data_IF_200986213148
#
_entry.id   IF_200986213148
#
_cell.length_a   1.000
_cell.length_b   1.000
_cell.length_c   1.000
_cell.angle_alpha   90.00
_cell.angle_beta   90.00
_cell.angle_gamma   90.00
#
_symmetry.space_group_name_H-M   'P 1'
#
loop_
_entity.id
_entity.type
_entity.pdbx_description
1 polymer ?
#
# COMPACT_ATOMS: atom_id res chain seq x y z
N UNK A 1 12.98 -56.45 26.08
CA UNK A 1 11.99 -57.50 26.25
C UNK A 1 12.42 -58.37 24.65
N UNK A 2 12.62 -59.80 24.78
CA UNK A 2 12.61 -60.62 23.22
C UNK A 2 11.69 -60.54 22.33
N UNK A 3 11.94 -60.93 21.58
CA UNK A 3 10.99 -61.16 19.77
C UNK A 3 10.29 -62.73 19.70
N UNK A 4 9.61 -62.70 21.64
CA UNK A 4 8.70 -63.67 21.82
C UNK A 4 7.18 -63.48 21.69
N UNK A 5 6.50 -62.73 20.87
CA UNK A 5 5.28 -62.70 21.51
C UNK A 5 4.34 -62.74 19.76
N UNK A 6 5.01 -62.58 18.49
CA UNK A 6 4.06 -62.59 17.31
C UNK A 6 3.90 -63.93 16.85
N UNK A 7 4.78 -65.12 17.36
CA UNK A 7 4.65 -66.36 16.80
C UNK A 7 3.42 -67.27 17.66
N UNK A 8 2.73 -66.41 18.39
CA UNK A 8 1.70 -67.17 19.13
C UNK A 8 0.23 -67.10 18.42
N UNK A 9 -0.14 -66.51 17.43
CA UNK A 9 -1.63 -66.06 17.06
C UNK A 9 -1.64 -66.72 15.66
N UNK A 10 -1.13 -66.66 15.10
CA UNK A 10 -1.15 -67.66 13.71
C UNK A 10 -1.66 -66.65 12.53
N UNK A 11 -1.78 -65.19 12.63
CA UNK A 11 -2.59 -64.17 11.96
C UNK A 11 -1.35 -63.84 10.54
N UNK A 12 -2.15 -63.65 9.73
CA UNK A 12 -1.40 -63.57 8.50
C UNK A 12 -0.95 -61.89 8.65
N UNK A 13 0.58 -61.79 8.81
CA UNK A 13 0.51 -60.43 8.34
C UNK A 13 -0.05 -59.92 7.41
N UNK A 14 -0.31 -58.31 8.38
CA UNK A 14 -1.61 -57.33 7.81
C UNK A 14 -0.84 -56.91 7.15
N UNK A 15 -0.88 -57.41 5.61
CA UNK A 15 -0.36 -56.44 4.47
C UNK A 15 -1.77 -55.08 4.67
N UNK A 16 -1.28 -54.01 4.66
CA UNK A 16 -1.85 -53.03 4.56
C UNK A 16 -1.53 -53.17 2.76
N UNK A 17 -2.40 -52.49 2.35
CA UNK A 17 -2.24 -52.33 0.75
C UNK A 17 -1.85 -50.73 0.77
N UNK A 18 -0.26 -51.24 0.20
CA UNK A 18 0.61 -49.80 0.23
C UNK A 18 0.59 -48.91 -1.02
N UNK A 19 -0.76 -48.78 -1.52
CA UNK A 19 -1.31 -48.30 -2.84
C UNK A 19 -2.25 -46.93 -2.02
N UNK A 20 -1.20 -45.89 -1.72
CA UNK A 20 -2.36 -44.65 -1.95
C UNK A 20 -2.73 -44.21 -3.18
N UNK A 21 -3.31 -45.22 -4.15
CA UNK A 21 -4.42 -44.69 -5.01
C UNK A 21 -5.37 -44.01 -5.10
N UNK A 22 -5.64 -43.40 -3.60
CA UNK A 22 -7.12 -43.49 -3.28
C UNK A 22 -7.32 -42.33 -4.13
N UNK A 23 -8.21 -42.20 -5.39
CA UNK A 23 -9.06 -41.55 -6.25
C UNK A 23 -8.27 -40.60 -7.37
N UNK A 24 -7.55 -40.57 -7.98
CA UNK A 24 -6.79 -39.98 -8.69
C UNK A 24 -7.69 -38.84 -10.01
N UNK A 25 -9.11 -39.26 -9.87
CA UNK A 25 -10.13 -38.10 -10.08
C UNK A 25 -10.30 -37.01 -8.70
N UNK A 26 -10.60 -37.86 -7.59
CA UNK A 26 -10.16 -36.51 -6.33
C UNK A 26 -9.19 -35.43 -6.43
N UNK A 27 -8.12 -35.63 -6.99
CA UNK A 27 -7.22 -34.88 -6.96
C UNK A 27 -7.44 -33.88 -8.10
N UNK A 28 -8.04 -34.26 -9.43
CA UNK A 28 -8.15 -33.62 -10.51
C UNK A 28 -9.57 -32.62 -9.96
N UNK A 29 -10.52 -32.82 -9.10
CA UNK A 29 -11.45 -32.29 -8.49
C UNK A 29 -11.09 -31.28 -7.94
N UNK A 30 -10.19 -31.72 -6.83
CA UNK A 30 -9.47 -30.24 -6.11
C UNK A 30 -8.63 -29.06 -6.81
N UNK A 31 -8.01 -29.88 -7.84
CA UNK A 31 -7.16 -28.83 -8.78
C UNK A 31 -8.54 -27.94 -9.52
N UNK A 32 -9.29 -28.47 -10.19
CA UNK A 32 -10.27 -27.71 -10.63
C UNK A 32 -11.21 -26.55 -9.46
N UNK A 33 -11.15 -26.97 -8.48
CA UNK A 33 -11.50 -25.91 -7.61
C UNK A 33 -11.21 -24.76 -7.13
N UNK A 34 -9.55 -25.38 -6.87
CA UNK A 34 -8.23 -24.54 -6.97
C UNK A 34 -8.27 -23.14 -8.06
N UNK A 35 -8.21 -23.68 -9.53
CA UNK A 35 -8.30 -23.04 -10.90
C UNK A 35 -9.59 -22.33 -10.63
N UNK A 36 -10.95 -22.73 -10.27
CA UNK A 36 -11.70 -21.60 -10.23
C UNK A 36 -11.61 -20.85 -9.28
N UNK A 37 -11.48 -21.07 -8.22
CA UNK A 37 -11.31 -20.40 -7.16
C UNK A 37 -10.24 -18.76 -7.26
N UNK A 38 -9.03 -19.60 -7.98
CA UNK A 38 -7.93 -18.41 -8.05
C UNK A 38 -8.89 -17.62 -9.70
N UNK A 39 -9.32 -18.44 -10.11
CA UNK A 39 -9.68 -16.86 -11.79
C UNK A 39 -10.80 -16.51 -10.49
N UNK A 40 -11.75 -16.77 -10.54
CA UNK A 40 -12.49 -15.97 -9.65
C UNK A 40 -11.60 -14.54 -8.15
N UNK A 41 -10.58 -15.00 -7.77
CA UNK A 41 -9.82 -14.26 -6.90
C UNK A 41 -9.03 -13.34 -7.91
N UNK A 42 -8.61 -13.63 -9.38
CA UNK A 42 -8.09 -12.38 -10.49
C UNK A 42 -9.26 -12.00 -11.23
N UNK A 43 -10.21 -12.31 -11.07
CA UNK A 43 -11.87 -11.61 -11.89
C UNK A 43 -11.50 -10.45 -11.01
N UNK A 44 -12.51 -10.69 -9.79
CA UNK A 44 -12.26 -9.94 -8.66
C UNK A 44 -11.32 -8.53 -8.77
N UNK A 45 -10.08 -8.78 -8.74
CA UNK A 45 -8.96 -7.43 -8.85
C UNK A 45 -9.10 -7.12 -10.67
N UNK A 46 -9.51 -7.65 -11.07
CA UNK A 46 -9.86 -6.79 -12.76
C UNK A 46 -11.31 -6.12 -12.62
N UNK A 47 -11.73 -6.81 -12.00
CA UNK A 47 -13.55 -6.04 -12.01
C UNK A 47 -14.08 -5.75 -10.38
N UNK A 48 -12.87 -5.07 -9.84
CA UNK A 48 -13.38 -4.73 -8.11
C UNK A 48 -14.90 -3.94 -8.12
N UNK A 49 -15.06 -3.16 -9.18
CA UNK A 49 -16.81 -2.53 -9.37
C UNK A 49 -18.02 -3.60 -9.06
N UNK A 50 -17.73 -5.02 -8.57
CA UNK A 50 -18.95 -6.41 -8.52
C UNK A 50 -19.06 -6.34 -6.84
N UNK A 51 -17.66 -5.52 -5.95
CA UNK A 51 -17.64 -5.66 -4.81
C UNK A 51 -18.07 -4.00 -4.64
N UNK A 52 -17.91 -3.36 -4.98
CA UNK A 52 -18.26 -1.64 -4.95
C UNK A 52 -19.33 -1.08 -6.03
N UNK A 53 -20.43 -1.04 -5.44
CA UNK A 53 -21.36 -0.86 -6.76
C UNK A 53 -21.85 0.48 -6.79
N UNK A 54 -21.40 1.47 -5.83
CA UNK A 54 -21.37 2.90 -5.67
C UNK A 54 -20.74 3.43 -6.10
N UNK A 55 -20.47 4.24 -7.18
CA UNK A 55 -19.67 5.41 -7.87
C UNK A 55 -19.62 6.97 -7.52
N UNK A 56 -18.77 7.80 -7.97
CA UNK A 56 -18.43 8.73 -7.87
C UNK A 56 -17.59 9.27 -8.60
N UNK A 57 -17.30 10.10 -9.49
CA UNK A 57 -16.54 10.63 -10.01
C UNK A 57 -16.55 12.32 -10.51
N UNK A 58 -15.38 12.92 -9.93
CA UNK A 58 -15.09 14.29 -10.07
C UNK A 58 -13.46 14.53 -9.76
N UNK A 59 -13.52 15.78 -10.52
CA UNK A 59 -11.79 15.95 -10.64
C UNK A 59 -10.34 14.74 -11.08
N UNK A 60 -11.70 14.56 -12.26
CA UNK A 60 -10.25 13.28 -12.81
C UNK A 60 -10.46 11.75 -11.71
N UNK A 61 -10.96 11.83 -10.62
CA UNK A 61 -11.06 10.73 -9.75
C UNK A 61 -12.50 9.81 -9.72
N UNK A 62 -12.41 8.58 -9.72
CA UNK A 62 -13.69 7.89 -10.00
C UNK A 62 -13.72 7.41 -8.57
N UNK A 63 -14.16 7.38 -7.36
CA UNK A 63 -14.26 6.55 -5.85
C UNK A 63 -15.55 5.70 -5.96
N UNK A 64 -15.27 4.21 -6.09
CA UNK A 64 -16.07 3.45 -6.11
C UNK A 64 -16.32 2.76 -4.52
N UNK A 65 -16.87 2.80 -3.94
CA UNK A 65 -17.65 1.94 -2.82
C UNK A 65 -18.73 1.42 -2.84
N UNK A 66 -19.11 0.56 -1.05
CA UNK A 66 -20.29 -0.28 -1.30
C UNK A 66 -21.40 0.30 -0.48
N UNK A 67 -21.17 1.60 -0.38
CA UNK A 67 -22.39 2.15 0.25
C UNK A 67 -22.72 3.83 -0.23
N UNK A 68 -23.62 4.75 -0.22
CA UNK A 68 -23.95 5.77 -1.39
C UNK A 68 -22.23 6.62 -0.48
N UNK A 69 -22.31 7.40 -1.17
CA UNK A 69 -21.06 8.02 -1.13
C UNK A 69 -21.87 9.67 -1.18
N UNK A 70 -20.92 10.40 0.06
CA UNK A 70 -21.85 11.42 0.85
C UNK A 70 -21.31 12.71 0.05
N UNK A 71 -22.15 13.91 0.48
CA UNK A 71 -21.75 15.11 -0.57
C UNK A 71 -20.47 15.62 -0.72
N UNK A 72 -19.76 15.36 0.95
CA UNK A 72 -18.14 15.87 0.91
C UNK A 72 -16.98 15.02 0.40
N UNK A 73 -18.10 14.09 -0.20
CA UNK A 73 -17.01 12.81 -1.05
C UNK A 73 -16.23 14.07 -2.44
N UNK A 74 -16.88 14.65 -2.90
CA UNK A 74 -16.37 16.05 -4.20
C UNK A 74 -15.22 16.68 -3.45
N UNK A 75 -15.48 17.24 -2.17
CA UNK A 75 -14.58 18.17 -1.63
C UNK A 75 -12.97 17.22 -0.96
N UNK A 76 -13.13 16.16 -0.42
CA UNK A 76 -12.30 15.06 -0.34
C UNK A 76 -11.61 14.97 -1.73
N UNK A 77 -12.00 14.67 -3.08
CA UNK A 77 -11.67 14.48 -4.60
C UNK A 77 -11.14 15.55 -4.97
N UNK A 78 -11.55 17.33 -4.62
CA UNK A 78 -10.91 18.24 -4.89
C UNK A 78 -9.91 18.48 -4.62
N UNK A 79 -9.69 18.03 -2.60
CA UNK A 79 -8.22 18.25 -2.01
C UNK A 79 -7.22 17.50 -2.84
N UNK A 80 -7.69 16.00 -2.77
CA UNK A 80 -7.12 14.78 -3.66
C UNK A 80 -6.07 14.97 -4.84
N UNK A 81 -7.09 16.12 -5.52
CA UNK A 81 -6.79 16.40 -7.29
C UNK A 81 -5.44 17.46 -7.38
N UNK A 82 -5.69 18.17 -5.96
CA UNK A 82 -5.31 19.95 -6.10
C UNK A 82 -3.49 19.28 -5.46
N UNK A 83 -3.85 18.29 -4.46
CA UNK A 83 -2.08 17.54 -4.31
C UNK A 83 -1.53 17.14 -5.17
N UNK A 84 -2.13 16.43 -6.12
CA UNK A 84 -1.77 15.48 -7.43
C UNK A 84 -1.23 16.52 -8.17
N UNK A 85 -1.69 17.72 -8.64
CA UNK A 85 -1.79 19.29 -9.48
C UNK A 85 -0.75 19.85 -9.33
N UNK A 86 -0.02 19.94 -7.90
CA UNK A 86 0.87 20.50 -7.73
C UNK A 86 2.24 19.56 -7.72
N UNK A 87 2.09 18.47 -8.11
CA UNK A 87 3.48 17.87 -8.58
C UNK A 87 3.99 17.46 -9.87
N UNK A 88 5.46 17.53 -10.03
CA UNK A 88 5.52 17.57 -11.49
C UNK A 88 5.30 16.29 -12.41
N UNK A 89 4.67 15.47 -11.74
CA UNK A 89 4.73 14.15 -12.39
C UNK A 89 2.75 14.12 -12.90
N UNK A 90 2.07 15.30 -12.44
CA UNK A 90 0.57 15.29 -12.78
C UNK A 90 0.76 15.16 -14.36
N UNK A 91 -0.23 14.58 -15.00
CA UNK A 91 -0.59 13.74 -16.25
C UNK A 91 -2.18 15.12 -16.57
N UNK A 92 -2.67 15.95 -17.43
CA UNK A 92 -3.70 16.08 -17.57
C UNK A 92 -4.39 14.99 -18.20
N UNK A 93 -5.47 15.15 -17.58
CA UNK A 93 -6.64 14.47 -18.01
C UNK A 93 -6.78 12.99 -17.99
N UNK A 94 -5.20 12.53 -17.15
CA UNK A 94 -5.19 10.90 -16.56
C UNK A 94 -6.32 10.60 -15.47
N UNK A 95 -7.34 9.71 -15.80
CA UNK A 95 -8.24 9.22 -14.86
C UNK A 95 -7.95 8.17 -13.92
N UNK A 96 -8.35 8.20 -12.28
CA UNK A 96 -8.04 7.11 -11.21
C UNK A 96 -9.09 6.23 -10.88
N UNK A 97 -9.08 5.01 -10.32
CA UNK A 97 -10.25 4.23 -9.86
C UNK A 97 -9.29 4.44 -8.30
N UNK A 98 -10.37 4.73 -7.40
CA UNK A 98 -10.30 4.19 -6.31
C UNK A 98 -11.02 3.44 -4.92
N UNK A 99 -11.04 2.85 -5.15
CA UNK A 99 -11.85 1.47 -4.42
C UNK A 99 -11.82 1.70 -2.97
N UNK A 100 -12.58 2.57 -2.21
CA UNK A 100 -12.83 2.89 -0.30
C UNK A 100 -13.21 1.95 0.02
N UNK A 101 -12.96 0.74 0.98
CA UNK A 101 -13.31 -0.07 2.21
C UNK A 101 -14.06 0.69 3.33
N UNK A 102 -14.86 0.18 3.62
CA UNK A 102 -15.89 0.47 4.75
C UNK A 102 -16.32 -0.43 6.38
N UNK A 103 -15.67 -1.67 5.53
CA UNK A 103 -14.82 -2.54 6.95
C UNK A 103 -14.15 -3.05 6.84
N UNK A 104 -13.40 -3.94 7.25
CA UNK A 104 -11.70 -4.83 7.20
C UNK A 104 -11.79 -5.67 6.25
N UNK A 105 -12.81 -6.57 5.78
CA UNK A 105 -12.87 -7.84 4.94
C UNK A 105 -12.34 -7.20 3.48
N UNK A 106 -13.02 -5.82 3.34
CA UNK A 106 -12.99 -5.45 1.96
C UNK A 106 -11.46 -5.56 1.29
N UNK A 107 -11.19 -4.48 2.26
CA UNK A 107 -9.45 -4.42 1.94
C UNK A 107 -9.15 -5.79 1.91
N UNK A 108 -8.93 -6.79 3.13
CA UNK A 108 -8.56 -8.07 3.20
C UNK A 108 -8.64 -8.73 1.72
N UNK A 109 -9.66 -8.44 0.96
CA UNK A 109 -9.98 -9.36 -0.24
C UNK A 109 -8.69 -8.93 -1.21
N UNK A 110 -8.64 -7.82 -1.44
CA UNK A 110 -7.59 -7.13 -2.49
C UNK A 110 -6.27 -6.59 -2.38
N UNK A 111 -5.83 -7.07 -0.50
CA UNK A 111 -4.75 -6.34 0.14
C UNK A 111 -4.07 -7.38 1.32
N UNK A 112 -4.60 -9.01 0.75
CA UNK A 112 -5.14 -10.39 2.24
C UNK A 112 -3.47 -10.18 3.80
N UNK A 113 -2.62 -9.49 3.41
CA UNK A 113 -1.94 -9.68 3.96
C UNK A 113 -1.34 -8.18 4.52
N UNK A 114 -1.50 -7.09 3.93
CA UNK A 114 -1.52 -5.51 3.79
C UNK A 114 -2.26 -5.09 5.14
N UNK A 115 -1.26 -4.32 6.10
CA UNK A 115 -2.08 -3.27 7.26
C UNK A 115 -1.98 -1.82 6.71
N UNK A 116 -1.66 -1.30 5.25
CA UNK A 116 -1.43 -0.20 5.11
C UNK A 116 -2.64 0.67 4.86
N UNK A 117 -2.82 2.14 4.85
CA UNK A 117 -3.78 2.86 4.45
C UNK A 117 -4.66 2.19 2.99
N UNK A 118 -3.99 2.43 2.26
CA UNK A 118 -4.17 1.61 0.72
C UNK A 118 -2.90 0.81 -0.07
N UNK A 119 -3.63 0.40 -1.00
CA UNK A 119 -2.48 -0.04 -1.94
C UNK A 119 -2.87 -0.03 -3.13
N UNK A 120 -1.45 0.64 -4.30
CA UNK A 120 -2.21 0.45 -5.66
C UNK A 120 -1.32 -0.83 -6.31
N UNK A 121 -2.58 -1.40 -7.27
CA UNK A 121 -1.87 -2.56 -8.27
C UNK A 121 -1.55 -2.17 -9.23
N UNK A 122 0.10 -2.47 -9.33
CA UNK A 122 0.52 -1.77 -10.36
C UNK A 122 0.45 -2.21 -11.89
N UNK A 123 -0.68 -3.03 -11.91
CA UNK A 123 -1.16 -3.65 -13.23
C UNK A 123 -2.22 -2.82 -14.16
N UNK A 124 -3.22 -2.87 -13.10
CA UNK A 124 -4.46 -2.11 -12.84
C UNK A 124 -4.71 -0.52 -12.74
N UNK A 125 -3.88 -0.05 -11.80
CA UNK A 125 -3.41 1.10 -11.66
C UNK A 125 -4.90 1.31 -10.56
N UNK A 126 -5.27 -0.02 -10.11
CA UNK A 126 -6.82 0.59 -9.37
C UNK A 126 -6.12 0.46 -7.87
N UNK A 127 -6.13 1.20 -7.03
CA UNK A 127 -5.87 1.68 -5.68
C UNK A 127 -6.85 1.39 -4.91
N UNK A 128 -7.13 0.72 -3.75
CA UNK A 128 -7.51 -0.17 -2.34
C UNK A 128 -7.63 1.07 -1.09
N UNK A 129 -8.29 1.09 -0.62
CA UNK A 129 -7.99 1.96 0.77
C UNK A 129 -8.82 1.19 1.67
N UNK A 130 -8.13 1.03 2.78
CA UNK A 130 -8.51 -0.04 3.90
C UNK A 130 -10.05 0.66 4.39
N UNK A 131 -9.65 1.85 5.08
CA UNK A 131 -11.07 2.12 5.53
C UNK A 131 -10.78 4.00 5.15
N UNK A 132 -12.07 4.56 4.52
CA UNK A 132 -12.51 6.08 4.38
C UNK A 132 -13.34 6.42 4.96
N UNK A 133 -13.91 7.84 5.90
CA UNK A 133 -14.60 8.45 6.02
C UNK A 133 -14.39 9.83 4.96
N UNK A 134 -15.44 10.38 4.26
CA UNK A 134 -15.41 11.28 3.21
C UNK A 134 -15.98 12.39 4.28
N UNK A 135 -17.14 12.13 5.20
CA UNK A 135 -17.11 13.06 5.52
C UNK A 135 -16.17 14.37 7.02
N UNK A 136 -15.43 13.25 7.44
CA UNK A 136 -14.40 13.74 8.23
C UNK A 136 -13.05 13.83 7.59
N UNK A 137 -13.07 13.29 6.36
CA UNK A 137 -11.80 13.29 5.73
C UNK A 137 -10.18 12.31 6.14
N UNK A 138 -11.14 11.32 6.90
CA UNK A 138 -9.98 10.27 7.10
C UNK A 138 -9.77 9.07 6.54
N UNK A 139 -8.86 8.68 6.69
CA UNK A 139 -8.32 6.98 6.37
C UNK A 139 -7.92 6.53 7.43
N UNK A 140 -7.97 4.91 7.53
CA UNK A 140 -7.59 4.49 8.57
C UNK A 140 -7.25 3.23 8.39
N UNK A 141 -5.64 2.62 8.90
CA UNK A 141 -5.03 1.57 8.72
C UNK A 141 -5.12 0.35 9.43
N UNK A 142 -4.96 -0.90 9.45
CA UNK A 142 -5.34 -1.91 10.27
C UNK A 142 -4.37 -2.03 11.33
N UNK A 143 -2.86 -1.08 11.36
CA UNK A 143 -1.78 -0.87 11.88
C UNK A 143 -2.44 -0.51 13.72
N UNK A 144 -1.44 -1.21 14.53
CA UNK A 144 -2.11 -0.46 16.04
C UNK A 144 -1.92 1.16 16.27
N UNK A 145 -0.95 1.29 15.81
CA UNK A 145 -0.28 2.98 16.14
C UNK A 145 -0.21 3.77 14.71
N UNK A 146 -0.44 4.80 14.61
CA UNK A 146 -0.37 5.52 13.66
C UNK A 146 -0.55 5.38 12.43
N UNK A 147 -1.92 5.13 12.67
CA UNK A 147 -2.86 4.52 11.66
C UNK A 147 -4.18 5.50 11.05
N UNK A 148 -3.91 6.52 11.33
CA UNK A 148 -4.36 7.54 10.74
C UNK A 148 -4.39 8.58 10.08
N UNK A 149 -4.90 9.24 8.72
CA UNK A 149 -4.49 10.05 7.80
C UNK A 149 -5.40 10.70 7.19
N UNK A 150 -5.37 11.79 7.02
CA UNK A 150 -6.53 12.61 5.94
C UNK A 150 -6.60 11.59 5.12
N UNK A 151 -7.95 11.30 4.21
CA UNK A 151 -8.33 10.84 3.03
C UNK A 151 -7.56 10.91 1.47
N UNK A 152 -8.28 12.49 1.42
CA UNK A 152 -7.44 13.37 0.19
C UNK A 152 -6.04 13.17 -0.04
N UNK A 153 -5.22 13.23 1.21
CA UNK A 153 -3.73 12.73 1.07
C UNK A 153 -3.16 11.36 0.79
N UNK A 154 -3.86 10.33 1.74
CA UNK A 154 -4.19 9.14 0.69
C UNK A 154 -4.41 8.60 -0.33
N UNK A 155 -5.33 9.24 -1.45
CA UNK A 155 -5.36 9.11 -2.16
C UNK A 155 -4.63 9.57 -3.02
N UNK A 156 -4.19 10.67 -2.85
CA UNK A 156 -2.91 11.49 -3.74
C UNK A 156 -1.85 10.93 -3.38
N UNK A 157 -1.67 10.65 -2.09
CA UNK A 157 -0.05 9.40 -1.67
C UNK A 157 0.05 7.81 -2.97
N UNK A 158 -1.47 7.31 -3.25
CA UNK A 158 -1.89 6.90 -4.22
C UNK A 158 -1.50 6.73 -5.56
N UNK A 159 -2.03 7.89 -5.73
CA UNK A 159 -2.20 8.32 -7.13
C UNK A 159 -0.88 8.74 -7.66
N UNK A 160 0.16 9.32 -6.64
CA UNK A 160 1.69 9.72 -7.12
C UNK A 160 2.10 8.54 -7.55
N UNK A 161 1.94 7.56 -6.76
CA UNK A 161 2.38 6.13 -7.30
C UNK A 161 2.68 5.42 -8.86
N UNK A 162 1.37 5.41 -9.18
CA UNK A 162 0.56 5.23 -10.55
C UNK A 162 1.03 6.55 -11.17
N UNK A 163 1.40 7.73 -11.19
CA UNK A 163 2.05 8.65 -11.53
C UNK A 163 3.77 8.24 -11.77
N UNK A 164 4.12 7.70 -11.25
CA UNK A 164 5.85 7.45 -10.94
C UNK A 164 5.86 5.88 -12.04
N UNK A 165 4.95 5.24 -11.98
CA UNK A 165 5.13 4.53 -12.60
C UNK A 165 4.77 4.54 -14.43
N UNK A 166 3.59 5.65 -14.21
CA UNK A 166 3.33 6.37 -15.68
C UNK A 166 4.69 6.97 -16.02
N UNK A 167 5.23 7.51 -15.52
CA UNK A 167 6.94 8.18 -15.77
C UNK A 167 7.93 7.61 -16.23
N UNK A 168 8.56 6.13 -15.63
CA UNK A 168 9.71 5.62 -15.23
C UNK A 168 9.54 4.30 -15.86
N UNK A 169 8.07 3.97 -15.86
CA UNK A 169 7.88 2.72 -16.26
C UNK A 169 7.47 1.49 -14.77
N UNK A 170 6.70 0.33 -15.39
CA UNK A 170 6.56 -0.52 -13.71
C UNK A 170 7.70 -1.10 -14.03
N UNK A 171 8.85 -1.66 -14.21
CA UNK A 171 10.28 -2.27 -13.93
C UNK A 171 10.79 -1.21 -13.00
N UNK A 172 10.90 -0.22 -13.69
CA UNK A 172 11.82 0.78 -12.94
C UNK A 172 11.16 1.10 -11.76
N UNK A 173 9.65 1.35 -11.82
CA UNK A 173 8.63 1.91 -10.31
C UNK A 173 9.10 0.43 -9.28
N UNK A 174 9.17 -0.45 -9.47
CA UNK A 174 9.40 -1.49 -8.89
C UNK A 174 10.65 -1.74 -8.25
N UNK A 175 12.07 -1.48 -8.41
CA UNK A 175 13.14 -0.98 -8.35
C UNK A 175 13.58 0.39 -8.21
N UNK A 176 12.77 1.04 -7.89
CA UNK A 176 12.41 2.39 -7.19
C UNK A 176 12.74 2.36 -5.44
N UNK A 177 13.86 2.94 -5.16
CA UNK A 177 14.25 2.72 -3.62
C UNK A 177 13.27 3.10 -2.95
N UNK A 178 12.91 2.75 -1.79
CA UNK A 178 11.35 2.64 -1.36
C UNK A 178 11.14 4.07 -0.52
N UNK A 179 12.78 4.75 -0.08
CA UNK A 179 12.42 5.89 0.68
C UNK A 179 12.65 7.11 -0.47
N UNK A 180 12.78 6.31 -1.57
CA UNK A 180 12.20 7.42 -3.31
C UNK A 180 10.75 7.67 -3.28
N UNK A 181 10.35 6.02 -3.52
CA UNK A 181 9.50 6.39 -4.06
C UNK A 181 8.13 6.53 -3.14
N UNK A 182 8.78 6.24 -1.76
CA UNK A 182 7.16 6.49 -1.07
C UNK A 182 7.44 7.69 -0.26
N UNK A 183 8.89 8.14 0.03
CA UNK A 183 8.98 9.94 0.33
C UNK A 183 8.53 10.86 -0.49
N UNK A 184 8.28 10.12 -2.08
CA UNK A 184 8.05 11.23 -2.89
C UNK A 184 6.51 11.64 -2.82
N UNK A 185 5.58 10.23 -2.94
CA UNK A 185 4.41 9.95 -2.57
C UNK A 185 3.57 11.09 -1.43
N UNK A 186 4.81 11.01 -0.25
CA UNK A 186 4.39 11.68 0.99
C UNK A 186 4.52 13.05 0.74
N UNK A 187 5.59 13.42 0.37
CA UNK A 187 5.58 14.61 -0.31
C UNK A 187 4.81 15.69 -0.89
N UNK A 188 4.15 14.82 -1.92
CA UNK A 188 3.29 15.69 -2.99
C UNK A 188 1.99 15.11 -1.79
N UNK A 189 1.69 14.46 -1.43
CA UNK A 189 0.37 14.11 -0.06
C UNK A 189 0.85 15.42 0.96
N UNK A 190 1.67 15.74 1.15
CA UNK A 190 2.15 16.97 2.15
C UNK A 190 1.98 16.58 3.30
N UNK A 191 1.66 15.58 3.84
CA UNK A 191 1.72 14.52 4.99
C UNK A 191 2.65 13.34 5.50
N UNK A 192 2.49 12.89 6.37
CA UNK A 192 2.57 11.23 6.62
C UNK A 192 2.32 10.57 8.36
N UNK A 193 1.62 9.60 8.45
CA UNK A 193 1.39 9.25 9.75
C UNK A 193 1.51 9.42 11.31
N UNK A 194 3.19 9.58 10.94
CA UNK A 194 4.04 9.80 12.14
C UNK A 194 3.71 11.29 12.44
N UNK A 195 3.61 11.75 13.80
CA UNK A 195 3.73 13.46 14.27
C UNK A 195 4.78 14.08 13.70
N UNK A 196 4.04 15.01 13.29
CA UNK A 196 5.30 16.32 12.65
C UNK A 196 6.57 16.52 13.64
N UNK A 197 5.70 16.97 15.02
CA UNK A 197 7.00 17.86 15.84
C UNK A 197 7.95 16.29 16.70
N UNK A 198 7.16 15.12 16.82
CA UNK A 198 8.08 13.95 17.60
C UNK A 198 9.30 13.95 16.43
N UNK A 199 8.57 13.46 14.94
CA UNK A 199 9.42 13.28 13.85
C UNK A 199 10.98 14.43 13.85
N UNK A 200 10.16 15.15 13.84
CA UNK A 200 11.34 16.23 13.64
C UNK A 200 12.23 16.50 15.38
N UNK A 201 12.09 16.10 15.68
CA UNK A 201 12.58 16.40 16.94
C UNK A 201 13.63 14.99 17.40
N UNK A 202 12.86 14.00 16.97
CA UNK A 202 13.97 12.52 16.53
C UNK A 202 14.95 12.38 15.66
N UNK A 203 14.15 12.97 14.27
CA UNK A 203 15.31 13.58 13.47
C UNK A 203 16.63 14.42 13.38
N UNK A 204 16.26 15.39 14.31
CA UNK A 204 17.00 16.16 14.74
C UNK A 204 18.18 16.23 15.85
N UNK A 205 17.89 15.15 16.52
CA UNK A 205 18.61 14.41 17.83
C UNK A 205 19.16 12.99 17.15
N UNK A 206 19.33 13.08 15.42
CA UNK A 206 19.78 11.50 15.35
C UNK A 206 19.30 10.18 15.43
N UNK A 207 18.30 10.26 16.04
CA UNK A 207 17.64 9.10 16.86
C UNK A 207 16.64 8.46 15.91
N UNK A 208 16.57 7.02 15.84
CA UNK A 208 15.30 6.16 15.41
C UNK A 208 14.34 5.94 16.24
N UNK A 209 13.04 5.49 15.45
CA UNK A 209 12.11 5.37 15.88
C UNK A 209 11.49 3.91 14.91
N UNK A 210 11.36 3.00 15.59
CA UNK A 210 11.36 1.03 15.09
C UNK A 210 10.01 1.27 14.58
N UNK A 211 8.79 2.27 14.38
CA UNK A 211 7.72 2.05 14.12
C UNK A 211 7.92 2.82 12.18
N UNK A 212 7.68 1.81 11.32
CA UNK A 212 7.57 2.15 10.23
C UNK A 212 7.19 3.77 9.46
N UNK A 213 6.18 3.85 10.59
CA UNK A 213 5.57 5.54 9.93
C UNK A 213 6.89 6.51 10.34
N UNK A 214 7.72 6.01 10.79
CA UNK A 214 8.35 7.22 10.90
C UNK A 214 9.83 7.15 10.10
N UNK A 215 9.74 6.01 9.30
CA UNK A 215 10.87 5.91 8.19
C UNK A 215 9.71 6.56 6.83
N UNK A 216 8.75 6.75 7.17
CA UNK A 216 7.70 7.07 6.22
C UNK A 216 7.74 8.52 6.38
N UNK A 217 8.10 9.21 7.22
CA UNK A 217 8.23 10.52 7.71
C UNK A 217 9.56 11.14 7.59
N UNK A 218 10.53 10.65 7.43
CA UNK A 218 11.60 10.54 7.32
C UNK A 218 12.44 10.75 5.57
N UNK A 219 11.26 9.61 4.92
CA UNK A 219 11.46 9.58 3.53
C UNK A 219 11.03 10.92 3.27
N UNK A 220 9.98 11.13 3.24
CA UNK A 220 9.39 12.57 3.05
C UNK A 220 10.22 13.59 3.07
N UNK A 221 10.93 14.07 4.47
CA UNK A 221 12.19 15.25 4.80
C UNK A 221 13.22 14.93 3.96
N UNK A 222 13.20 13.57 3.35
CA UNK A 222 14.35 13.58 2.53
C UNK A 222 14.40 14.28 0.72
N UNK A 223 13.14 14.03 0.60
CA UNK A 223 12.70 13.57 -0.83
C UNK A 223 12.02 15.36 -1.11
N UNK A 224 11.67 16.30 0.12
CA UNK A 224 11.36 17.56 0.30
C UNK A 224 12.50 18.23 -0.01
N UNK A 225 14.02 17.99 0.94
CA UNK A 225 15.31 18.58 0.87
C UNK A 225 15.28 18.67 -0.99
N UNK A 226 15.50 17.64 -1.15
CA UNK A 226 16.33 17.77 -2.41
C UNK A 226 15.21 18.15 -3.64
N UNK A 227 13.57 18.07 -3.19
CA UNK A 227 12.72 19.29 -4.21
C UNK A 227 12.66 20.64 -3.86
N UNK A 228 12.49 21.14 -2.47
CA UNK A 228 12.82 22.42 -2.62
C UNK A 228 13.32 23.26 -2.28
N UNK A 229 14.61 22.29 -1.59
CA UNK A 229 15.78 22.73 -1.37
C UNK A 229 17.19 22.83 -2.60
N UNK A 230 16.75 21.65 -3.27
CA UNK A 230 18.36 21.24 -3.85
C UNK A 230 17.52 21.65 -5.55
N UNK A 231 16.13 21.57 -5.39
CA UNK A 231 15.76 21.99 -6.88
C UNK A 231 15.73 20.65 -7.89
N UNK A 232 15.96 19.71 -7.37
CA UNK A 232 16.05 18.72 -8.17
C UNK A 232 14.86 18.26 -8.88
N UNK A 233 14.29 17.34 -10.06
CA UNK A 233 13.46 16.76 -10.42
C UNK A 233 13.81 15.47 -9.49
N UNK A 234 12.81 14.70 -9.77
CA UNK A 234 11.93 13.52 -9.87
C UNK A 234 12.50 12.64 -9.95
N UNK A 235 12.80 12.37 -11.54
CA UNK A 235 14.14 12.06 -12.69
C UNK A 235 15.47 11.78 -12.00
N UNK A 236 15.54 13.05 -11.66
CA UNK A 236 17.17 13.09 -11.16
C UNK A 236 17.72 12.36 -9.72
N UNK A 237 16.45 12.46 -8.79
CA UNK A 237 16.20 11.59 -7.63
C UNK A 237 16.15 10.18 -7.93
N UNK A 238 15.46 9.89 -9.00
CA UNK A 238 15.24 8.65 -9.32
C UNK A 238 16.67 7.70 -8.96
N UNK A 239 17.11 8.46 -10.76
CA UNK A 239 18.39 7.99 -11.30
C UNK A 239 19.59 8.38 -10.32
N UNK A 240 19.94 8.90 -9.01
CA UNK A 240 20.83 9.74 -8.27
C UNK A 240 21.27 8.36 -7.59
N UNK A 241 22.47 8.37 -7.69
CA UNK A 241 23.28 7.46 -7.03
C UNK A 241 23.19 7.70 -5.07
N UNK A 242 22.29 8.69 -4.97
CA UNK A 242 22.21 9.20 -3.44
C UNK A 242 21.87 8.15 -2.36
N UNK A 243 22.31 7.76 -1.44
CA UNK A 243 22.09 6.78 -0.74
C UNK A 243 21.29 7.82 1.31
N UNK A 244 20.14 7.53 1.54
CA UNK A 244 18.80 8.15 2.54
C UNK A 244 19.90 8.63 3.81
N UNK A 245 20.95 7.33 4.14
CA UNK A 245 21.69 7.73 4.84
C UNK A 245 22.89 8.78 4.85
N UNK A 246 23.17 8.90 3.79
CA UNK A 246 24.18 10.59 3.40
C UNK A 246 23.09 11.55 3.58
N UNK A 247 22.21 11.84 3.09
CA UNK A 247 21.06 12.89 2.76
C UNK A 247 20.73 13.28 4.92
N UNK A 248 20.14 11.84 5.14
CA UNK A 248 19.96 12.38 6.75
C UNK A 248 21.09 13.32 7.56
N UNK A 249 22.35 13.38 7.24
CA UNK A 249 23.29 14.22 7.80
C UNK A 249 22.72 15.96 7.66
N UNK A 250 22.71 15.71 5.74
CA UNK A 250 22.23 17.06 5.76
C UNK A 250 21.27 17.82 5.68
N UNK A 251 20.22 17.03 6.13
CA UNK A 251 18.92 17.47 6.40
C UNK A 251 18.74 17.39 7.64
N UNK A 252 19.46 17.20 8.52
CA UNK A 252 19.98 17.64 10.17
C UNK A 252 20.66 18.69 10.30
N UNK A 253 21.99 19.29 9.73
CA UNK A 253 22.32 20.40 9.95
C UNK A 253 21.33 21.62 9.07
N UNK A 254 20.07 21.47 8.70
CA UNK A 254 19.72 22.79 8.20
C UNK A 254 18.28 22.47 8.82
N UNK A 255 17.56 21.64 9.54
CA UNK A 255 16.68 21.58 10.11
C UNK A 255 16.55 22.62 11.25
N UNK A 256 16.00 24.16 11.54
CA UNK A 256 16.03 25.13 12.38
C UNK A 256 16.28 24.28 13.93
N UNK A 257 17.03 24.85 14.70
CA UNK A 257 17.53 24.30 15.57
C UNK A 257 16.03 24.64 16.33
N UNK A 258 15.96 23.36 17.36
CA UNK A 258 14.17 24.13 17.92
C UNK A 258 14.34 24.69 18.89
N UNK A 259 14.21 25.92 18.82
CA UNK A 259 14.04 26.59 20.13
C UNK A 259 12.41 26.27 20.86
N UNK A 260 12.68 25.34 22.08
CA UNK A 260 11.37 25.19 22.88
C UNK A 260 10.85 26.22 23.15
N UNK A 261 9.60 25.86 24.28
CA UNK A 261 9.32 27.01 24.78
C UNK A 261 10.34 27.02 25.79
#
# INVERSE_FOLDING_TARGET
MTPTLKKILGLPPLRWPSNRHWLPWLNDWLNWIFFAVFALFVLLHVFPGIVFHHKLTAHGITVHSRAPLPPATDVVLARAAALVASSELATPGRRFDVYVGDVPWTYSLFAPFRKSFAVTVPVTDNIFIALGDFTADVARSRNPEYNTRALSAVIAHEITHVLITDRIGLVDSIRLPSWVAEGYCDHVAHESSFPEEEGRRLLAAGAVHPSPAYEYFVSRQLVGYLIDQRQMRFEQIATSSLQSKDLRANVLAQMPAHQGP
#
